data_IF_014815406790
#
_entry.id   IF_014815406790
#
_cell.length_a   1.000
_cell.length_b   1.000
_cell.length_c   1.000
_cell.angle_alpha   90.00
_cell.angle_beta   90.00
_cell.angle_gamma   90.00
#
_symmetry.space_group_name_H-M   'P 1'
#
loop_
_entity.id
_entity.type
_entity.pdbx_description
1 polymer ?
#
# COMPACT_ATOMS: atom_id res chain seq x y z
N UNK A 1 -27.56 -16.34 19.68
CA UNK A 1 -26.78 -15.62 18.72
C UNK A 1 -27.14 -15.29 17.89
N UNK A 2 -27.64 -13.58 17.52
CA UNK A 2 -27.97 -13.40 16.53
C UNK A 2 -26.93 -12.67 15.16
N UNK A 3 -26.94 -13.60 14.20
CA UNK A 3 -25.76 -13.34 13.08
C UNK A 3 -26.88 -12.22 12.44
N UNK A 4 -26.10 -11.16 12.24
CA UNK A 4 -26.75 -9.94 11.19
C UNK A 4 -26.40 -10.17 9.73
N UNK A 5 -27.07 -10.44 8.60
CA UNK A 5 -26.40 -11.01 7.36
C UNK A 5 -25.98 -8.75 7.11
N UNK A 6 -25.17 -9.42 6.15
CA UNK A 6 -23.96 -8.25 5.86
C UNK A 6 -25.14 -7.33 5.48
N UNK A 7 -24.40 -5.70 6.12
CA UNK A 7 -25.37 -4.59 6.03
C UNK A 7 -24.06 -4.28 4.23
N UNK A 8 -25.01 -4.83 3.09
CA UNK A 8 -24.86 -4.30 1.80
C UNK A 8 -25.03 -2.74 1.67
N UNK A 9 -23.91 -2.07 2.35
CA UNK A 9 -23.75 -0.55 1.34
C UNK A 9 -23.16 -0.55 0.37
N UNK A 10 -23.42 0.56 -0.61
CA UNK A 10 -23.10 0.09 -2.06
C UNK A 10 -21.57 0.68 -1.51
N UNK A 11 -20.57 -0.22 -2.50
CA UNK A 11 -19.17 0.14 -2.48
C UNK A 11 -18.21 0.78 -1.94
N UNK A 12 -18.33 0.34 -0.11
CA UNK A 12 -17.33 0.51 0.41
C UNK A 12 -17.05 -1.13 0.91
N UNK A 13 -15.30 -0.92 1.24
CA UNK A 13 -14.44 -2.02 1.38
C UNK A 13 -14.91 -3.08 2.76
N UNK A 14 -15.99 -2.71 3.35
CA UNK A 14 -16.81 -4.18 3.97
C UNK A 14 -17.37 -5.28 3.61
N UNK A 15 -16.99 -5.57 2.43
CA UNK A 15 -17.22 -6.75 1.66
C UNK A 15 -16.34 -8.09 2.72
N UNK A 16 -17.52 -8.98 3.01
CA UNK A 16 -16.88 -10.36 4.39
C UNK A 16 -16.71 -9.77 5.47
N UNK A 17 -17.21 -8.58 5.74
CA UNK A 17 -16.97 -8.01 7.56
C UNK A 17 -18.02 -8.31 8.34
N UNK A 18 -18.14 -9.03 9.28
CA UNK A 18 -19.39 -9.09 10.24
C UNK A 18 -18.90 -8.42 11.53
N UNK A 19 -20.23 -7.89 12.18
CA UNK A 19 -20.41 -7.53 13.46
C UNK A 19 -20.88 -9.07 14.39
N UNK A 20 -20.32 -8.97 15.44
CA UNK A 20 -20.88 -9.91 16.03
C UNK A 20 -21.86 -9.19 17.67
N UNK A 21 -22.95 -9.09 17.68
CA UNK A 21 -23.73 -8.74 18.93
C UNK A 21 -24.34 -9.65 20.00
N UNK A 22 -24.34 -8.89 20.58
CA UNK A 22 -25.09 -9.73 22.17
C UNK A 22 -26.11 -8.62 22.62
N UNK A 23 -27.58 -9.47 22.92
CA UNK A 23 -28.74 -8.49 23.58
C UNK A 23 -29.90 -9.42 23.53
N UNK A 24 -31.23 -8.76 24.43
CA UNK A 24 -32.54 -9.46 24.18
C UNK A 24 -33.17 -9.12 22.93
N UNK A 25 -33.97 -9.84 22.61
CA UNK A 25 -34.74 -9.97 21.47
C UNK A 25 -36.26 -9.29 21.85
N UNK A 26 -35.55 -7.83 21.87
CA UNK A 26 -37.15 -6.41 22.22
C UNK A 26 -37.12 -5.69 20.83
N UNK A 27 -38.46 -5.13 20.76
CA UNK A 27 -38.85 -4.39 19.83
C UNK A 27 -37.89 -3.18 19.83
N UNK A 28 -37.79 -2.17 21.77
CA UNK A 28 -36.69 -1.48 22.00
C UNK A 28 -36.14 -1.73 22.77
N UNK A 29 -34.56 -1.40 22.53
CA UNK A 29 -33.67 -1.38 23.58
C UNK A 29 -32.33 -1.21 22.93
N UNK A 30 -31.43 -1.90 23.06
CA UNK A 30 -29.79 -2.42 23.10
C UNK A 30 -29.39 -3.58 22.86
N UNK A 31 -29.00 -3.87 21.89
CA UNK A 31 -27.19 -4.68 21.84
C UNK A 31 -26.45 -4.23 21.66
N UNK A 32 -25.56 -5.02 22.95
CA UNK A 32 -23.97 -4.91 22.81
C UNK A 32 -23.45 -5.26 21.61
N UNK A 33 -22.42 -4.61 20.91
CA UNK A 33 -21.28 -5.53 19.77
C UNK A 33 -20.34 -5.50 20.76
N UNK A 34 -19.75 -6.97 20.75
CA UNK A 34 -18.90 -7.67 20.80
C UNK A 34 -17.98 -8.17 20.39
N UNK A 35 -17.95 -7.96 19.44
CA UNK A 35 -16.53 -8.42 18.15
C UNK A 35 -16.95 -8.12 17.23
N UNK A 36 -16.22 -8.75 15.91
CA UNK A 36 -16.83 -8.59 14.56
C UNK A 36 -15.30 -9.37 13.44
N UNK A 37 -15.52 -9.26 12.34
CA UNK A 37 -14.20 -9.84 11.18
C UNK A 37 -14.23 -8.73 10.47
N UNK A 38 -12.90 -8.57 9.81
CA UNK A 38 -12.87 -8.29 8.51
C UNK A 38 -12.52 -6.63 9.13
N UNK A 39 -13.21 -5.30 8.85
CA UNK A 39 -13.14 -4.18 9.17
C UNK A 39 -13.48 -3.80 10.52
N UNK A 40 -14.44 -4.98 11.08
CA UNK A 40 -14.80 -5.01 12.14
C UNK A 40 -14.18 -5.84 13.40
N UNK A 41 -12.78 -6.02 13.14
CA UNK A 41 -12.24 -6.82 13.55
C UNK A 41 -11.88 -6.37 15.33
N UNK A 42 -12.20 -7.07 16.30
CA UNK A 42 -12.16 -6.82 17.50
C UNK A 42 -12.96 -5.28 18.09
N UNK A 43 -14.11 -5.03 17.47
CA UNK A 43 -15.33 -4.26 17.48
C UNK A 43 -16.19 -4.47 18.73
N UNK A 44 -15.70 -2.93 19.57
CA UNK A 44 -16.77 -2.89 20.45
C UNK A 44 -17.90 -1.80 20.51
N UNK A 45 -19.14 -1.43 21.13
CA UNK A 45 -19.79 -0.44 21.06
C UNK A 45 -21.47 -0.93 21.23
N UNK A 46 -22.03 -0.02 20.47
CA UNK A 46 -23.84 -0.42 20.94
C UNK A 46 -24.65 -0.17 19.71
N UNK A 47 -25.92 -0.89 19.57
CA UNK A 47 -27.02 -1.02 18.59
C UNK A 47 -28.38 -0.25 19.16
N UNK A 48 -28.40 0.81 18.98
CA UNK A 48 -30.06 0.47 19.61
C UNK A 48 -30.77 0.42 18.76
N UNK A 49 -32.16 -0.49 19.24
CA UNK A 49 -33.15 -0.73 18.54
C UNK A 49 -34.45 0.65 18.52
N UNK A 50 -35.15 0.54 17.31
CA UNK A 50 -35.93 1.21 17.55
C UNK A 50 -37.21 0.76 16.84
N UNK A 51 -38.38 1.09 17.18
CA UNK A 51 -39.41 0.07 16.53
C UNK A 51 -40.00 0.92 15.45
N UNK A 52 -40.32 1.18 13.92
CA UNK A 52 -40.37 1.95 12.92
C UNK A 52 -41.77 1.67 12.59
N UNK A 53 -42.16 0.72 11.75
CA UNK A 53 -43.39 0.47 10.97
C UNK A 53 -43.81 -1.22 11.56
N UNK A 54 -45.14 -1.08 11.25
CA UNK A 54 -45.81 -2.59 11.46
C UNK A 54 -46.20 -2.98 9.97
N UNK A 55 -45.72 -4.11 9.28
CA UNK A 55 -46.29 -4.51 8.28
C UNK A 55 -46.65 -5.82 8.26
N UNK A 56 -47.75 -6.39 7.11
CA UNK A 56 -48.22 -7.77 7.15
C UNK A 56 -47.41 -9.05 7.34
N UNK A 57 -46.19 -8.95 6.97
CA UNK A 57 -45.09 -9.92 7.43
C UNK A 57 -43.99 -9.74 8.34
N UNK A 58 -44.11 -8.28 9.15
CA UNK A 58 -43.55 -8.47 10.54
C UNK A 58 -43.33 -6.89 10.84
N UNK A 59 -42.80 -6.82 11.56
CA UNK A 59 -42.51 -5.39 12.25
C UNK A 59 -40.78 -4.80 11.38
N UNK A 60 -41.12 -3.87 11.70
CA UNK A 60 -39.89 -3.14 10.46
C UNK A 60 -38.99 -2.72 11.87
N UNK A 61 -37.98 -2.65 11.98
CA UNK A 61 -37.10 -2.53 13.45
C UNK A 61 -35.61 -1.48 12.69
N UNK A 62 -35.75 0.06 13.38
CA UNK A 62 -34.83 1.05 12.76
C UNK A 62 -33.34 0.47 13.97
N UNK A 63 -32.00 0.49 12.94
CA UNK A 63 -30.52 0.09 13.51
C UNK A 63 -29.67 1.41 13.87
N UNK A 64 -29.79 1.81 14.99
CA UNK A 64 -28.56 3.01 14.73
C UNK A 64 -27.37 2.20 14.96
N UNK A 65 -26.05 2.00 14.52
CA UNK A 65 -25.02 1.13 15.39
C UNK A 65 -24.50 2.59 15.28
N UNK A 66 -23.44 1.98 16.63
CA UNK A 66 -22.40 3.25 17.33
C UNK A 66 -21.35 1.48 17.39
N UNK A 67 -20.32 1.59 16.65
CA UNK A 67 -19.44 0.70 16.79
C UNK A 67 -17.96 1.31 16.51
N UNK A 68 -17.14 1.18 18.08
CA UNK A 68 -15.43 1.72 17.79
C UNK A 68 -15.04 0.48 17.71
N UNK A 69 -14.47 0.75 16.62
CA UNK A 69 -13.52 -0.21 15.73
C UNK A 69 -11.69 -0.23 16.04
N UNK A 70 -11.39 -0.62 16.78
CA UNK A 70 -9.79 -0.37 17.37
C UNK A 70 -9.38 -0.46 16.17
N UNK A 71 -8.08 0.61 15.40
CA UNK A 71 -7.59 0.56 14.40
C UNK A 71 -6.50 -0.09 15.30
N UNK A 72 -6.64 -1.77 15.07
CA UNK A 72 -5.24 -2.85 15.25
C UNK A 72 -4.11 -1.88 14.35
N UNK A 73 -3.16 -1.57 15.20
CA UNK A 73 -2.05 -0.87 14.38
C UNK A 73 -1.24 -2.64 13.70
N UNK A 74 -1.74 -2.62 12.08
CA UNK A 74 -1.60 -3.81 11.34
C UNK A 74 -3.19 -4.37 11.00
N UNK A 75 -4.18 -3.44 10.96
CA UNK A 75 -4.28 -3.77 9.58
C UNK A 75 -3.89 -4.11 8.09
N UNK A 76 -3.71 -5.33 7.84
CA UNK A 76 -2.78 -5.46 6.59
C UNK A 76 -3.41 -3.95 5.31
N UNK A 77 -2.58 -2.96 5.48
CA UNK A 77 -2.40 -1.86 4.47
C UNK A 77 -2.67 -2.58 3.45
N UNK A 78 -3.82 -2.35 2.43
CA UNK A 78 -4.13 -2.76 0.99
C UNK A 78 -2.88 -2.40 0.05
N UNK A 79 -1.96 -3.22 0.12
CA UNK A 79 -0.73 -2.86 -0.72
C UNK A 79 -1.02 -3.49 -2.02
N UNK A 80 -1.05 -2.62 -3.02
CA UNK A 80 -1.26 -2.70 -4.17
C UNK A 80 0.31 -2.34 -5.03
N UNK A 81 0.79 -3.54 -5.81
CA UNK A 81 1.76 -3.68 -6.25
C UNK A 81 1.15 -2.57 -8.12
N UNK A 82 2.20 -2.11 -8.45
CA UNK A 82 2.14 -0.89 -9.82
C UNK A 82 3.29 -1.43 -10.71
N UNK A 83 3.05 -1.97 -12.11
CA UNK A 83 3.90 -1.87 -12.80
C UNK A 83 4.99 -3.13 -12.61
N UNK A 84 6.43 -3.80 -12.98
CA UNK A 84 7.21 -2.88 -13.14
C UNK A 84 7.26 -2.40 -14.65
N UNK A 85 8.29 -1.19 -14.62
CA UNK A 85 8.02 -0.30 -16.21
C UNK A 85 9.50 -0.68 -16.24
N UNK A 86 10.05 -0.59 -17.35
CA UNK A 86 11.25 -1.05 -18.00
C UNK A 86 11.33 -2.16 -19.18
N UNK A 87 12.77 -2.61 -19.13
CA UNK A 87 12.97 -3.78 -19.70
C UNK A 87 12.80 -5.61 -19.09
N UNK A 88 12.87 -6.67 -19.82
CA UNK A 88 12.27 -7.61 -19.62
C UNK A 88 13.85 -8.46 -18.87
N UNK A 89 15.02 -7.92 -19.05
CA UNK A 89 16.16 -8.60 -18.80
C UNK A 89 16.57 -8.89 -17.44
N UNK A 90 17.40 -9.56 -16.71
CA UNK A 90 18.01 -10.19 -15.55
C UNK A 90 17.12 -10.76 -15.03
N UNK A 91 16.84 -10.67 -14.34
CA UNK A 91 15.80 -12.05 -12.92
C UNK A 91 15.13 -10.75 -11.79
N UNK A 92 13.87 -11.49 -11.76
CA UNK A 92 12.61 -10.98 -10.85
C UNK A 92 13.47 -10.71 -9.43
N UNK A 93 13.25 -9.35 -9.12
CA UNK A 93 13.28 -8.97 -7.52
C UNK A 93 12.44 -8.64 -6.99
N UNK A 94 12.05 -9.13 -5.88
CA UNK A 94 11.08 -8.77 -4.63
C UNK A 94 11.14 -8.67 -3.53
N UNK A 95 10.60 -7.79 -2.61
CA UNK A 95 10.84 -8.22 -1.05
C UNK A 95 10.04 -9.60 -0.59
N UNK A 96 10.29 -9.91 0.19
CA UNK A 96 9.35 -11.39 1.39
C UNK A 96 8.54 -10.55 2.09
N UNK A 97 9.05 -9.29 3.24
CA UNK A 97 7.96 -9.14 4.54
C UNK A 97 6.99 -7.70 3.14
N UNK A 98 6.03 -7.81 3.74
CA UNK A 98 5.11 -6.65 3.57
C UNK A 98 5.42 -5.39 3.78
N UNK A 99 6.07 -3.90 3.08
CA UNK A 99 6.18 -2.96 3.61
C UNK A 99 5.23 -2.45 3.96
N UNK A 100 5.44 -1.46 5.13
CA UNK A 100 4.20 -0.34 5.55
C UNK A 100 5.12 0.85 4.99
N UNK A 101 6.39 1.21 5.49
CA UNK A 101 6.76 2.36 5.38
C UNK A 101 8.62 2.56 5.04
N UNK A 102 8.95 3.47 3.51
CA UNK A 102 10.34 3.59 3.59
C UNK A 102 10.98 4.52 4.43
N UNK A 103 12.08 4.10 4.41
CA UNK A 103 12.89 4.83 5.62
C UNK A 103 13.85 5.23 4.86
N UNK A 104 14.79 4.83 3.71
CA UNK A 104 15.99 5.13 2.96
C UNK A 104 16.17 4.22 1.29
N UNK A 105 16.45 5.24 0.24
CA UNK A 105 16.40 4.59 -1.01
C UNK A 105 17.73 5.33 -1.39
N UNK A 106 18.43 4.22 -1.47
CA UNK A 106 19.78 4.40 -2.39
C UNK A 106 20.16 3.84 -3.63
N UNK A 107 20.11 4.92 -4.33
CA UNK A 107 20.53 5.01 -6.35
C UNK A 107 21.92 4.94 -6.44
N UNK A 108 22.74 3.76 -7.47
CA UNK A 108 23.52 4.04 -7.85
C UNK A 108 23.50 4.35 -9.39
N UNK A 109 24.36 5.65 -9.90
CA UNK A 109 23.77 5.97 -10.73
C UNK A 109 25.32 6.96 -11.33
N UNK A 110 24.98 7.04 -12.81
CA UNK A 110 25.75 7.86 -13.86
C UNK A 110 25.19 8.48 -15.25
N UNK A 111 25.40 7.68 -16.27
CA UNK A 111 24.88 7.84 -17.30
C UNK A 111 23.45 7.37 -17.31
N UNK A 112 23.09 6.17 -16.69
CA UNK A 112 22.07 5.50 -16.34
C UNK A 112 21.80 5.16 -14.65
N UNK A 113 21.16 4.34 -14.40
CA UNK A 113 20.46 3.56 -13.19
C UNK A 113 21.57 2.18 -13.08
N UNK A 114 22.06 2.35 -12.47
CA UNK A 114 23.02 1.12 -12.05
C UNK A 114 22.35 0.17 -10.80
N UNK A 115 21.93 0.51 -10.26
CA UNK A 115 21.67 -0.04 -9.19
C UNK A 115 20.56 0.81 -8.19
N UNK A 116 19.52 0.25 -7.49
CA UNK A 116 18.62 0.47 -6.45
C UNK A 116 18.68 -0.26 -4.97
N UNK A 117 18.88 0.22 -4.01
CA UNK A 117 18.57 -0.62 -2.64
C UNK A 117 17.91 0.30 -1.59
N UNK A 118 17.14 -0.03 -1.02
CA UNK A 118 16.05 0.53 0.06
C UNK A 118 16.17 -0.10 1.39
N UNK A 119 15.76 0.77 2.38
CA UNK A 119 15.45 0.03 3.58
C UNK A 119 13.67 0.46 4.39
N UNK A 120 12.87 -0.62 4.54
CA UNK A 120 11.75 -0.30 5.04
C UNK A 120 11.67 -0.66 6.17
N UNK A 121 10.14 -1.00 6.78
CA UNK A 121 9.70 -1.19 7.80
C UNK A 121 8.82 -2.15 7.07
N UNK A 122 8.50 -3.05 7.95
CA UNK A 122 7.27 -4.14 7.65
C UNK A 122 6.10 -3.97 8.38
N UNK A 123 5.23 -4.45 8.01
CA UNK A 123 3.60 -4.42 9.08
C UNK A 123 4.00 -4.73 10.15
N UNK A 124 4.82 -5.49 10.82
CA UNK A 124 5.15 -5.61 11.78
C UNK A 124 6.28 -4.35 12.74
N UNK A 125 6.43 -3.71 12.24
CA UNK A 125 7.36 -2.96 12.84
C UNK A 125 8.73 -3.08 12.47
N UNK A 126 9.26 -4.11 11.96
CA UNK A 126 10.54 -4.80 11.54
C UNK A 126 11.55 -3.87 10.68
N UNK A 127 12.70 -3.78 10.61
CA UNK A 127 13.34 -3.15 9.72
C UNK A 127 13.74 -4.03 8.57
N UNK A 128 13.84 -4.01 7.38
CA UNK A 128 14.12 -4.76 6.23
C UNK A 128 15.02 -3.96 5.79
N UNK A 129 15.81 -5.01 4.26
CA UNK A 129 16.73 -4.04 3.33
C UNK A 129 15.91 -4.79 1.86
N UNK A 130 15.81 -4.30 1.02
CA UNK A 130 15.93 -4.39 -0.22
C UNK A 130 16.92 -4.34 -1.11
N UNK A 131 17.42 -5.04 -2.22
CA UNK A 131 18.61 -4.64 -2.74
C UNK A 131 20.07 -5.15 -2.07
N UNK A 132 21.13 -4.62 -2.82
CA UNK A 132 21.06 -3.71 -4.01
C UNK A 132 20.79 -4.88 -5.15
N UNK A 133 19.93 -3.83 -6.52
CA UNK A 133 19.25 -4.94 -7.52
C UNK A 133 19.68 -3.95 -8.43
N UNK A 134 20.94 -4.99 -9.08
CA UNK A 134 22.07 -4.41 -10.39
C UNK A 134 23.23 -4.63 -10.21
N UNK A 135 24.13 -3.62 -10.76
CA UNK A 135 25.74 -3.60 -11.14
C UNK A 135 26.26 -2.36 -9.64
N UNK A 136 27.42 -2.62 -9.79
CA UNK A 136 28.32 -1.84 -9.27
C UNK A 136 28.51 -0.20 -9.34
N UNK A 137 28.21 -0.07 -10.44
CA UNK A 137 28.42 1.27 -11.43
C UNK A 137 28.07 2.55 -10.91
N UNK A 138 28.63 3.40 -11.03
CA UNK A 138 27.12 4.46 -10.83
C UNK A 138 28.34 5.36 -10.10
N UNK A 139 27.63 6.62 -9.40
CA UNK A 139 27.63 7.09 -7.56
C UNK A 139 26.59 7.02 -7.11
N UNK A 140 27.11 6.43 -5.73
CA UNK A 140 25.96 6.59 -4.89
C UNK A 140 25.06 7.85 -4.03
N UNK A 141 23.96 7.61 -4.30
CA UNK A 141 23.26 8.57 -3.79
C UNK A 141 22.13 8.14 -2.42
N UNK A 142 21.82 8.67 -0.94
CA UNK A 142 21.10 8.07 -0.46
C UNK A 142 20.49 9.10 -0.18
N UNK A 143 18.88 9.07 -0.34
CA UNK A 143 17.98 9.95 0.10
C UNK A 143 17.41 8.90 1.65
N UNK A 144 17.54 10.24 2.51
CA UNK A 144 17.26 9.29 4.24
C UNK A 144 15.72 9.49 4.68
N UNK A 145 14.67 9.77 4.49
CA UNK A 145 13.52 9.79 4.49
C UNK A 145 13.21 9.99 5.55
N UNK A 146 12.45 11.65 6.52
CA UNK A 146 12.30 12.03 7.61
C UNK A 146 11.29 10.96 8.04
N UNK A 147 10.58 11.07 9.89
CA UNK A 147 9.59 10.41 10.26
C UNK A 147 8.50 10.39 9.50
N UNK A 148 7.92 11.70 9.25
CA UNK A 148 6.72 11.93 8.28
C UNK A 148 6.97 12.05 6.91
N UNK A 149 8.33 12.08 6.56
CA UNK A 149 8.39 12.17 4.47
C UNK A 149 8.05 10.91 4.29
N UNK A 150 7.30 10.91 2.99
CA UNK A 150 6.92 9.60 2.45
C UNK A 150 6.80 10.26 0.79
N UNK A 151 7.21 9.08 -0.21
CA UNK A 151 7.08 8.91 -1.83
C UNK A 151 5.84 8.63 -1.60
N UNK A 152 5.22 9.99 -2.79
CA UNK A 152 3.99 10.29 -3.04
C UNK A 152 4.22 10.02 -4.88
N UNK A 153 5.44 9.98 -5.64
CA UNK A 153 5.39 9.80 -7.14
C UNK A 153 7.11 9.17 -7.15
N UNK A 154 7.21 8.10 -8.28
CA UNK A 154 8.68 7.54 -8.78
C UNK A 154 7.79 7.88 -10.30
N UNK A 155 9.10 8.62 -10.99
CA UNK A 155 8.64 8.68 -12.22
C UNK A 155 10.57 8.40 -13.03
N UNK A 156 10.93 8.42 -14.28
CA UNK A 156 11.80 7.79 -14.61
C UNK A 156 11.63 7.88 -16.12
N UNK A 157 13.11 7.59 -17.12
CA UNK A 157 12.82 6.80 -18.37
C UNK A 157 13.30 5.89 -18.06
N UNK A 158 13.42 4.65 -19.19
CA UNK A 158 13.67 3.67 -19.64
C UNK A 158 13.84 3.44 -21.06
N UNK A 159 15.15 2.76 -21.50
CA UNK A 159 15.28 2.54 -22.96
C UNK A 159 16.47 1.39 -23.52
N UNK A 160 17.11 1.45 -24.64
CA UNK A 160 18.42 0.41 -24.79
C UNK A 160 19.49 1.19 -24.49
N UNK A 161 20.48 0.84 -23.92
CA UNK A 161 21.81 1.44 -23.65
C UNK A 161 22.73 1.15 -23.59
N UNK A 162 22.95 0.00 -24.38
CA UNK A 162 24.25 -0.80 -25.01
C UNK A 162 24.62 -1.09 -26.35
N UNK A 163 25.02 -2.00 -26.80
CA UNK A 163 25.32 -2.59 -27.84
C UNK A 163 25.00 -3.95 -27.81
N UNK A 164 24.62 -4.16 -26.78
CA UNK A 164 23.89 -5.43 -26.49
C UNK A 164 22.62 -5.93 -26.32
N UNK A 165 21.62 -4.09 -26.43
CA UNK A 165 20.92 -3.97 -26.42
C UNK A 165 19.96 -4.32 -25.84
N UNK A 166 20.81 -3.88 -24.12
CA UNK A 166 19.91 -4.09 -23.13
C UNK A 166 19.08 -2.60 -22.66
N UNK A 167 17.65 -3.40 -22.22
CA UNK A 167 16.69 -2.22 -22.08
C UNK A 167 16.41 -2.18 -20.24
N UNK A 168 16.52 -0.85 -20.19
CA UNK A 168 17.21 -0.84 -18.54
C UNK A 168 16.62 0.36 -18.27
N UNK A 169 16.70 0.75 -16.98
CA UNK A 169 15.95 2.05 -16.08
C UNK A 169 17.05 2.73 -16.89
N UNK A 170 16.98 3.97 -17.91
CA UNK A 170 18.37 4.86 -17.65
C UNK A 170 17.88 6.29 -16.81
N UNK A 171 16.69 6.57 -15.99
CA UNK A 171 16.81 7.90 -15.11
C UNK A 171 15.38 7.37 -14.04
N UNK A 172 15.94 7.94 -13.18
CA UNK A 172 14.75 7.39 -11.92
C UNK A 172 14.57 9.55 -11.14
N UNK A 173 13.78 9.21 -10.61
CA UNK A 173 13.20 10.93 -9.64
C UNK A 173 12.22 10.31 -8.78
N UNK A 174 12.69 10.61 -7.31
CA UNK A 174 11.77 10.70 -6.58
C UNK A 174 11.05 11.89 -6.07
N UNK A 175 9.58 11.71 -5.81
CA UNK A 175 9.05 13.03 -5.42
C UNK A 175 8.12 12.40 -3.84
N UNK A 176 8.17 13.08 -2.61
CA UNK A 176 7.83 13.20 -1.27
C UNK A 176 6.95 14.25 -1.23
N UNK A 177 6.43 14.22 -0.13
CA UNK A 177 5.36 15.19 0.57
C UNK A 177 6.60 16.49 1.25
N UNK A 178 7.73 16.52 0.88
CA UNK A 178 8.55 17.21 1.37
C UNK A 178 9.21 17.85 0.24
N UNK A 179 9.97 17.47 -0.73
CA UNK A 179 10.62 17.35 -1.44
C UNK A 179 10.92 16.38 -3.00
N UNK A 180 11.27 16.96 -3.76
CA UNK A 180 11.28 15.83 -4.92
C UNK A 180 13.48 16.08 -4.68
N UNK A 181 13.73 14.45 -5.41
CA UNK A 181 15.29 14.03 -5.48
C UNK A 181 15.63 13.50 -6.85
N UNK A 182 16.65 13.87 -6.79
CA UNK A 182 16.91 13.16 -8.53
C UNK A 182 16.78 14.61 -9.62
N UNK A 183 16.58 14.38 -11.07
CA UNK A 183 16.51 13.02 -11.73
C UNK A 183 18.23 12.38 -11.28
N UNK A 184 18.19 10.69 -11.29
CA UNK A 184 19.44 10.09 -10.86
C UNK A 184 19.76 9.37 -12.15
N UNK A 185 20.78 9.32 -13.33
CA UNK A 185 20.61 8.93 -14.33
C UNK A 185 20.47 10.34 -15.46
N UNK A 186 20.54 9.39 -16.95
CA UNK A 186 19.99 10.43 -18.07
C UNK A 186 18.54 10.08 -18.34
N UNK A 187 17.81 11.29 -18.60
CA UNK A 187 16.51 11.22 -19.10
C UNK A 187 16.29 10.76 -20.91
N UNK A 188 16.70 9.29 -20.60
CA UNK A 188 16.69 8.76 -22.32
C UNK A 188 16.02 8.01 -22.42
N UNK A 189 15.19 7.79 -23.73
CA UNK A 189 14.08 6.78 -23.83
C UNK A 189 12.57 7.35 -23.54
N UNK A 190 11.91 5.96 -22.72
CA UNK A 190 10.19 6.12 -22.53
C UNK A 190 10.08 6.74 -21.48
N UNK A 191 9.46 7.62 -21.43
CA UNK A 191 8.99 8.05 -19.84
C UNK A 191 8.00 7.06 -19.34
N UNK A 192 7.97 7.12 -17.76
CA UNK A 192 7.12 6.77 -17.21
C UNK A 192 7.11 7.66 -15.42
N UNK A 193 5.39 7.19 -15.20
CA UNK A 193 5.34 7.81 -13.79
C UNK A 193 4.03 7.20 -12.86
N UNK A 194 4.64 6.92 -12.01
CA UNK A 194 4.40 6.25 -10.92
C UNK A 194 3.41 6.93 -9.72
N UNK A 195 2.34 7.46 -9.88
CA UNK A 195 2.01 8.47 -9.12
C UNK A 195 1.10 7.91 -7.72
N UNK A 196 1.40 7.35 -6.48
CA UNK A 196 0.49 7.41 -5.48
C UNK A 196 -0.82 8.13 -5.58
N UNK A 197 -1.91 7.34 -5.33
CA UNK A 197 -2.96 8.62 -5.26
C UNK A 197 -3.29 8.62 -4.55
N UNK A 198 -4.58 9.74 -3.85
CA UNK A 198 -4.70 10.72 -2.71
C UNK A 198 -5.15 9.88 -1.78
N UNK A 199 -4.43 10.15 -0.76
CA UNK A 199 -3.71 9.15 0.57
C UNK A 199 -3.13 8.01 0.45
N UNK A 200 -2.76 7.84 -0.43
CA UNK A 200 -1.65 6.70 -0.62
C UNK A 200 0.19 7.44 -0.80
N UNK A 201 0.88 5.89 -0.50
CA UNK A 201 2.55 6.15 -0.37
C UNK A 201 2.81 5.08 -1.00
N UNK A 202 4.13 5.57 -1.57
CA UNK A 202 4.60 4.53 -1.90
C UNK A 202 6.20 3.84 -1.02
N UNK A 203 6.00 2.61 -0.59
CA UNK A 203 6.22 1.67 0.71
C UNK A 203 7.11 1.10 0.51
N UNK A 204 7.75 0.28 -0.66
CA UNK A 204 8.40 -0.43 -1.19
C UNK A 204 8.60 -0.51 -2.38
N UNK A 205 9.67 -1.39 -3.13
CA UNK A 205 10.21 -1.85 -4.24
C UNK A 205 9.84 -3.00 -5.18
N UNK A 206 9.97 -3.15 -6.21
CA UNK A 206 9.83 -5.30 -6.73
C UNK A 206 10.61 -4.38 -8.04
N UNK A 207 10.92 -5.52 -9.08
CA UNK A 207 11.86 -5.29 -10.13
C UNK A 207 12.21 -6.00 -11.02
N UNK A 208 13.23 -5.98 -12.30
CA UNK A 208 13.90 -6.89 -12.97
C UNK A 208 15.30 -6.42 -12.72
N UNK A 209 16.62 -7.21 -12.21
CA UNK A 209 18.09 -6.69 -12.53
C UNK A 209 18.99 -7.63 -12.66
N UNK A 210 20.00 -7.23 -13.51
CA UNK A 210 21.15 -7.98 -13.92
C UNK A 210 22.53 -7.65 -13.80
N UNK A 211 23.06 -6.92 -14.47
CA UNK A 211 24.17 -6.11 -14.98
C UNK A 211 23.72 -4.45 -14.26
N UNK A 212 22.27 -4.28 -14.52
CA UNK A 212 21.67 -2.75 -14.52
C UNK A 212 20.47 -2.81 -14.15
N UNK A 213 20.37 -2.17 -13.51
CA UNK A 213 18.34 -2.27 -13.17
C UNK A 213 17.62 -2.34 -14.17
N UNK A 214 17.16 -3.07 -14.81
CA UNK A 214 16.35 -3.51 -16.15
C UNK A 214 15.17 -2.86 -15.95
N UNK A 215 14.23 -3.23 -14.20
CA UNK A 215 13.02 -2.89 -14.73
C UNK A 215 12.26 -2.11 -13.02
N UNK A 216 11.90 -1.64 -12.57
CA UNK A 216 11.36 -1.08 -11.63
C UNK A 216 9.68 -0.87 -11.58
N UNK A 217 9.55 -1.63 -10.38
CA UNK A 217 7.47 -1.23 -9.75
C UNK A 217 7.85 -0.88 -8.39
N UNK A 218 6.55 -0.59 -7.84
CA UNK A 218 6.36 -0.21 -6.74
C UNK A 218 5.38 -0.62 -5.83
N UNK A 219 5.50 -0.61 -4.47
CA UNK A 219 4.45 -0.98 -3.68
C UNK A 219 3.63 0.06 -3.05
N UNK A 220 2.44 0.30 -3.20
CA UNK A 220 1.65 1.65 -2.76
C UNK A 220 0.77 1.08 -1.81
N UNK A 221 0.70 1.66 -0.30
CA UNK A 221 0.20 1.68 0.49
C UNK A 221 -0.99 2.47 0.93
N UNK A 222 -2.24 2.17 0.87
CA UNK A 222 -3.74 3.08 1.25
C UNK A 222 -3.40 3.66 2.76
N UNK A 223 -3.14 4.90 2.81
CA UNK A 223 -3.24 5.14 4.33
C UNK A 223 -4.89 5.17 4.07
N UNK A 224 -5.74 4.12 5.52
CA UNK A 224 -7.06 3.82 5.64
C UNK A 224 -7.29 5.00 6.77
#
# INVERSE_FOLDING_TARGET
MIQLPTICGHDTGLRGSTLQVMGISVEEGEWAIVGGTGQFAMANGVIYKKFHEQRSDGNIIELTVHAFCPVLNGSPSLLTKLGPWGGSGGSDKDIVEAPRRLESITVSSGLIVDSIKFSYVDQAGQKHTGGPWGGSGGNQNTIVLGASEFVKEVSGTHGIFDKDQHHIITSLKFITNVKAYGPFGEAKGTPFTIPAEKNSSIVGFFGRSGIYLDALGVYVSNSS
#
